data_IF_201406599581
#
_entry.id   IF_201406599581
#
_cell.length_a   1.000
_cell.length_b   1.000
_cell.length_c   1.000
_cell.angle_alpha   90.00
_cell.angle_beta   90.00
_cell.angle_gamma   90.00
#
_symmetry.space_group_name_H-M   'P 1'
#
loop_
_entity.id
_entity.type
_entity.pdbx_description
1 polymer ?
#
# COMPACT_ATOMS: atom_id res chain seq x y z
N UNK A 1 -10.99 -12.30 -5.17
CA UNK A 1 -10.92 -12.56 -3.53
C UNK A 1 -11.60 -10.70 -3.61
N UNK A 2 -11.62 -10.52 -2.29
CA UNK A 2 -12.01 -9.25 -1.89
C UNK A 2 -10.80 -8.54 -0.91
N UNK A 3 -10.34 -7.55 -1.99
CA UNK A 3 -9.19 -6.54 -1.19
C UNK A 3 -10.02 -5.58 0.78
N UNK A 4 -9.78 -5.79 1.06
CA UNK A 4 -10.08 -4.82 2.30
C UNK A 4 -8.73 -4.83 2.84
N UNK A 5 -8.81 -3.09 3.62
CA UNK A 5 -8.15 -2.18 4.34
C UNK A 5 -8.13 -2.45 5.58
N UNK A 6 -7.48 -2.74 6.27
CA UNK A 6 -7.41 -2.11 7.81
C UNK A 6 -7.63 -0.68 7.88
N UNK A 7 -8.40 -0.42 9.10
CA UNK A 7 -7.98 1.08 9.47
C UNK A 7 -6.91 1.96 10.01
N UNK A 8 -6.20 1.27 10.10
CA UNK A 8 -4.68 1.41 10.56
C UNK A 8 -4.00 1.94 9.11
N UNK A 9 -3.90 0.62 8.03
CA UNK A 9 -3.74 1.07 6.91
C UNK A 9 -4.21 2.27 6.35
N UNK A 10 -5.47 2.23 6.34
CA UNK A 10 -6.08 3.97 5.68
C UNK A 10 -5.15 4.77 6.32
N UNK A 11 -4.69 5.18 7.91
CA UNK A 11 -4.37 6.23 8.93
C UNK A 11 -2.92 5.75 8.18
N UNK A 12 -2.49 4.88 8.12
CA UNK A 12 -0.57 4.89 7.88
C UNK A 12 -0.22 5.79 6.73
N UNK A 13 -1.38 5.16 4.97
CA UNK A 13 -1.57 5.60 3.63
C UNK A 13 -1.34 7.41 3.73
N UNK A 14 -2.42 8.13 5.16
CA UNK A 14 -2.96 9.37 5.06
C UNK A 14 -1.48 10.14 5.81
N UNK A 15 -0.94 9.71 6.60
CA UNK A 15 0.24 10.01 7.39
C UNK A 15 1.59 10.16 6.15
N UNK A 16 1.97 8.94 5.67
CA UNK A 16 2.61 8.98 4.79
C UNK A 16 2.31 10.19 3.44
N UNK A 17 1.85 10.36 2.92
CA UNK A 17 0.86 10.72 1.55
C UNK A 17 1.27 12.26 2.40
N UNK A 18 0.88 12.51 3.82
CA UNK A 18 0.76 13.73 4.33
C UNK A 18 2.02 14.35 4.30
N UNK A 19 3.38 13.33 5.04
CA UNK A 19 4.68 13.42 5.10
C UNK A 19 5.46 13.72 4.09
N UNK A 20 5.28 12.94 2.85
CA UNK A 20 5.96 13.48 1.54
C UNK A 20 5.47 14.84 0.80
N UNK A 21 4.63 14.92 1.09
CA UNK A 21 3.88 15.99 0.62
C UNK A 21 4.19 17.45 1.06
N UNK A 22 4.90 17.37 2.42
CA UNK A 22 5.28 18.66 2.90
C UNK A 22 6.94 19.19 2.09
N UNK A 23 7.22 18.06 1.06
CA UNK A 23 8.69 18.29 0.25
C UNK A 23 8.15 18.40 -0.87
N UNK A 24 7.70 17.28 -1.42
CA UNK A 24 7.12 17.27 -2.64
C UNK A 24 5.45 16.48 -2.49
N UNK A 25 4.47 17.74 -3.12
CA UNK A 25 3.37 17.20 -3.10
C UNK A 25 3.00 15.89 -4.26
N UNK A 26 3.66 16.37 -5.56
CA UNK A 26 3.56 15.78 -6.45
C UNK A 26 4.19 14.39 -6.38
N UNK A 27 5.27 13.90 -5.52
CA UNK A 27 5.28 12.90 -5.02
C UNK A 27 4.72 11.86 -4.22
N UNK A 28 3.93 12.79 -3.33
CA UNK A 28 2.84 12.36 -2.48
C UNK A 28 1.56 11.48 -3.28
N UNK A 29 1.49 12.24 -4.65
CA UNK A 29 0.55 11.47 -5.38
C UNK A 29 0.50 10.48 -6.11
N UNK A 30 2.13 10.29 -6.09
CA UNK A 30 2.32 9.33 -7.38
C UNK A 30 2.39 8.43 -6.29
N UNK A 31 3.11 8.72 -5.28
CA UNK A 31 3.46 7.58 -4.25
C UNK A 31 2.15 6.57 -3.80
N UNK A 32 0.58 7.45 -3.66
CA UNK A 32 -0.82 6.82 -3.42
C UNK A 32 -1.33 6.03 -4.43
N UNK A 33 -0.86 6.57 -6.18
CA UNK A 33 -1.10 6.13 -6.78
C UNK A 33 -0.53 4.54 -7.69
N UNK A 34 0.86 4.73 -7.41
CA UNK A 34 1.38 3.83 -6.94
C UNK A 34 0.94 2.71 -6.47
N UNK A 35 0.57 2.13 -5.16
CA UNK A 35 0.44 2.03 -4.08
C UNK A 35 -1.18 1.00 -4.38
N UNK A 36 -2.18 2.21 -5.21
CA UNK A 36 -3.51 1.61 -5.69
C UNK A 36 -3.51 1.12 -6.31
N UNK A 37 -2.34 0.85 -7.67
CA UNK A 37 -2.25 0.46 -8.84
C UNK A 37 -1.94 -1.01 -8.55
N UNK A 38 -0.75 -1.37 -7.56
CA UNK A 38 -0.24 -2.30 -6.86
C UNK A 38 -1.02 -3.22 -6.09
N UNK A 39 -1.92 -2.75 -5.21
CA UNK A 39 -3.74 -3.11 -4.33
C UNK A 39 -3.82 -4.15 -5.28
N UNK A 40 -4.45 -3.58 -6.18
CA UNK A 40 -5.48 -3.65 -7.01
C UNK A 40 -5.16 -5.26 -7.77
N UNK A 41 -4.03 -5.58 -8.16
CA UNK A 41 -3.55 -6.88 -8.29
C UNK A 41 -3.84 -7.57 -7.74
N UNK A 42 -3.21 -7.53 -6.28
CA UNK A 42 -4.48 -8.62 -5.32
C UNK A 42 -5.41 -9.08 -5.35
N UNK A 43 -6.46 -8.48 -5.91
CA UNK A 43 -7.65 -8.99 -5.77
C UNK A 43 -7.95 -10.33 -6.76
N UNK A 44 -6.69 -10.37 -7.84
CA UNK A 44 -6.46 -11.57 -9.13
C UNK A 44 -5.42 -12.34 -8.62
N UNK A 45 -4.67 -11.60 -7.88
CA UNK A 45 -3.23 -12.39 -7.60
C UNK A 45 -3.17 -12.49 -5.98
N UNK A 46 -3.89 -13.12 -4.91
CA UNK A 46 -3.49 -13.54 -3.51
C UNK A 46 -2.55 -13.64 -3.29
N UNK A 47 -1.47 -14.33 -3.89
CA UNK A 47 -0.47 -14.73 -3.44
C UNK A 47 0.68 -13.72 -3.95
N UNK A 48 0.41 -12.56 -4.54
CA UNK A 48 1.52 -12.14 -4.96
C UNK A 48 2.43 -11.14 -3.73
N UNK A 49 3.62 -11.00 -4.19
CA UNK A 49 4.95 -10.86 -3.15
C UNK A 49 5.46 -11.91 -2.21
N UNK A 50 6.44 -11.55 -1.39
CA UNK A 50 7.47 -12.44 -0.89
C UNK A 50 6.75 -12.74 0.36
N UNK A 51 7.08 -13.84 0.71
CA UNK A 51 6.83 -14.19 3.00
C UNK A 51 7.13 -13.34 3.22
N UNK A 52 6.01 -12.79 4.23
CA UNK A 52 6.51 -11.52 4.92
C UNK A 52 7.73 -12.06 6.34
N UNK A 53 8.08 -10.88 6.90
CA UNK A 53 8.48 -11.39 8.29
C UNK A 53 7.69 -11.66 9.70
N UNK A 54 6.49 -11.20 9.33
CA UNK A 54 5.80 -12.14 10.33
C UNK A 54 4.94 -13.43 9.36
N UNK A 55 4.51 -14.14 10.00
CA UNK A 55 4.39 -15.52 9.77
C UNK A 55 3.10 -15.39 9.36
N UNK A 56 2.62 -15.97 8.68
CA UNK A 56 0.87 -15.72 7.46
C UNK A 56 1.04 -14.57 6.81
N UNK A 57 1.87 -12.85 6.66
CA UNK A 57 1.76 -12.08 5.72
C UNK A 57 2.48 -12.30 4.63
N UNK A 58 2.44 -10.98 3.48
CA UNK A 58 2.65 -10.80 2.74
C UNK A 58 3.74 -9.65 2.50
N UNK A 59 4.47 -9.51 1.86
CA UNK A 59 5.05 -8.02 1.75
C UNK A 59 5.64 -8.09 0.52
N UNK A 60 5.36 -6.55 -0.16
CA UNK A 60 5.48 -6.14 -1.06
C UNK A 60 7.04 -5.82 -1.81
N UNK A 61 7.39 -6.51 -2.72
CA UNK A 61 9.26 -6.31 -3.58
C UNK A 61 9.39 -5.29 -3.28
#
# INVERSE_FOLDING_TARGET
MQVEWLKTALKNLDDEAAYISLENPAAAVAFVEALQISVKQLASFPALGREGRIAGTREWP
#
